data_IF_594509654846
#
_entry.id   IF_594509654846
#
_cell.length_a   1.000
_cell.length_b   1.000
_cell.length_c   1.000
_cell.angle_alpha   90.00
_cell.angle_beta   90.00
_cell.angle_gamma   90.00
#
_symmetry.space_group_name_H-M   'P 1'
#
loop_
_entity.id
_entity.type
_entity.pdbx_description
1 polymer ?
2 water ?
#
# COMPACT_ATOMS: atom_id res chain seq x y z
N UNK A 1 16.00 -6.03 -5.98
CA UNK A 1 14.99 -5.02 -6.28
C UNK A 1 15.49 -3.61 -5.96
N UNK A 2 15.22 -2.68 -6.87
CA UNK A 2 15.60 -1.29 -6.65
C UNK A 2 14.97 -0.77 -5.36
N UNK A 3 15.75 0.03 -4.63
CA UNK A 3 15.40 0.35 -3.25
C UNK A 3 14.11 1.17 -3.15
N UNK A 4 13.92 2.15 -4.02
CA UNK A 4 12.71 2.96 -3.92
C UNK A 4 11.47 2.13 -4.22
N UNK A 5 11.55 1.24 -5.21
CA UNK A 5 10.45 0.31 -5.47
C UNK A 5 10.20 -0.59 -4.27
N UNK A 6 11.27 -1.05 -3.64
CA UNK A 6 11.15 -1.89 -2.45
C UNK A 6 10.43 -1.16 -1.32
N UNK A 7 10.77 0.11 -1.12
CA UNK A 7 10.12 0.89 -0.08
C UNK A 7 8.63 1.08 -0.37
N UNK A 8 8.28 1.31 -1.64
CA UNK A 8 6.86 1.41 -1.99
C UNK A 8 6.14 0.10 -1.71
N UNK A 9 6.82 -1.03 -1.95
CA UNK A 9 6.21 -2.33 -1.66
C UNK A 9 6.07 -2.56 -0.16
N UNK A 10 7.02 -2.04 0.63
CA UNK A 10 6.91 -2.13 2.08
C UNK A 10 5.74 -1.32 2.59
N UNK A 11 5.46 -0.18 1.96
CA UNK A 11 4.26 0.59 2.30
C UNK A 11 3.02 -0.27 2.12
N UNK A 12 2.94 -0.97 0.98
CA UNK A 12 1.78 -1.83 0.71
C UNK A 12 1.70 -2.97 1.72
N UNK A 13 2.84 -3.60 2.03
CA UNK A 13 2.83 -4.71 2.99
C UNK A 13 2.36 -4.24 4.37
N UNK A 14 2.77 -3.04 4.77
CA UNK A 14 2.33 -2.52 6.07
C UNK A 14 0.84 -2.18 6.06
N UNK A 15 0.35 -1.55 4.99
CA UNK A 15 -1.08 -1.25 4.90
C UNK A 15 -1.91 -2.53 4.83
N UNK A 16 -1.37 -3.59 4.23
CA UNK A 16 -2.07 -4.88 4.20
C UNK A 16 -2.16 -5.49 5.59
N UNK A 17 -1.12 -5.31 6.41
CA UNK A 17 -1.20 -5.80 7.79
C UNK A 17 -2.27 -5.05 8.56
N UNK A 18 -2.40 -3.75 8.30
CA UNK A 18 -3.43 -2.95 8.94
C UNK A 18 -4.81 -3.39 8.48
N UNK A 19 -4.96 -3.72 7.20
CA UNK A 19 -6.24 -4.21 6.70
C UNK A 19 -6.61 -5.53 7.38
N UNK A 20 -5.61 -6.39 7.59
CA UNK A 20 -5.87 -7.66 8.27
C UNK A 20 -6.39 -7.43 9.69
N UNK A 21 -5.76 -6.51 10.42
CA UNK A 21 -6.20 -6.21 11.78
C UNK A 21 -7.61 -5.62 11.79
N UNK A 22 -7.88 -4.67 10.89
CA UNK A 22 -9.20 -4.06 10.81
C UNK A 22 -10.28 -5.11 10.58
N UNK A 23 -10.00 -6.09 9.71
CA UNK A 23 -10.98 -7.14 9.45
C UNK A 23 -11.11 -8.08 10.65
N UNK A 24 -9.99 -8.41 11.30
CA UNK A 24 -10.02 -9.24 12.49
C UNK A 24 -10.87 -8.61 13.59
N UNK A 25 -10.85 -7.29 13.68
CA UNK A 25 -11.39 -6.59 14.83
C UNK A 25 -12.78 -6.01 14.61
N UNK A 26 -13.35 -6.14 13.41
CA UNK A 26 -14.65 -5.53 13.12
C UNK A 26 -15.83 -6.35 13.66
N UNK B 1 -18.17 2.05 2.67
CA UNK B 1 -17.11 1.25 3.26
C UNK B 1 -16.55 1.93 4.50
N UNK B 2 -16.12 1.13 5.47
CA UNK B 2 -15.62 1.70 6.72
C UNK B 2 -14.39 2.55 6.46
N UNK B 3 -14.35 3.72 7.10
CA UNK B 3 -13.40 4.76 6.73
C UNK B 3 -11.95 4.30 6.89
N UNK B 4 -11.64 3.61 7.98
CA UNK B 4 -10.26 3.21 8.23
C UNK B 4 -9.78 2.20 7.19
N UNK B 5 -10.63 1.25 6.81
CA UNK B 5 -10.28 0.35 5.71
C UNK B 5 -10.12 1.11 4.40
N UNK B 6 -11.01 2.07 4.15
CA UNK B 6 -10.91 2.86 2.92
C UNK B 6 -9.60 3.63 2.87
N UNK B 7 -9.16 4.16 4.01
CA UNK B 7 -7.91 4.91 4.05
C UNK B 7 -6.71 3.99 3.85
N UNK B 8 -6.72 2.81 4.47
CA UNK B 8 -5.63 1.87 4.25
C UNK B 8 -5.56 1.45 2.79
N UNK B 9 -6.73 1.25 2.15
CA UNK B 9 -6.74 0.91 0.73
C UNK B 9 -6.26 2.08 -0.12
N UNK B 10 -6.52 3.32 0.31
CA UNK B 10 -5.99 4.46 -0.43
C UNK B 10 -4.48 4.52 -0.35
N UNK B 11 -3.90 4.13 0.79
CA UNK B 11 -2.45 4.03 0.90
C UNK B 11 -1.91 3.06 -0.14
N UNK B 12 -2.57 1.91 -0.30
CA UNK B 12 -2.09 0.90 -1.24
C UNK B 12 -2.21 1.39 -2.67
N UNK B 13 -3.35 2.01 -3.01
CA UNK B 13 -3.54 2.55 -4.35
C UNK B 13 -2.51 3.62 -4.68
N UNK B 14 -2.18 4.48 -3.71
CA UNK B 14 -1.17 5.51 -3.95
C UNK B 14 0.21 4.90 -4.14
N UNK B 15 0.56 3.90 -3.33
CA UNK B 15 1.85 3.25 -3.47
C UNK B 15 1.94 2.47 -4.77
N UNK B 16 0.83 1.89 -5.24
CA UNK B 16 0.84 1.25 -6.55
C UNK B 16 1.10 2.26 -7.66
N UNK B 17 0.53 3.46 -7.55
CA UNK B 17 0.82 4.49 -8.54
C UNK B 17 2.29 4.87 -8.53
N UNK B 18 2.91 4.88 -7.35
CA UNK B 18 4.33 5.17 -7.23
C UNK B 18 5.17 4.08 -7.88
N UNK B 19 4.81 2.82 -7.66
CA UNK B 19 5.52 1.72 -8.31
C UNK B 19 5.41 1.85 -9.82
N UNK B 20 4.22 2.18 -10.33
CA UNK B 20 4.05 2.35 -11.77
C UNK B 20 4.92 3.48 -12.31
N UNK B 21 5.01 4.59 -11.57
CA UNK B 21 5.86 5.70 -12.00
C UNK B 21 7.34 5.30 -12.00
N UNK B 22 7.77 4.59 -10.96
CA UNK B 22 9.15 4.12 -10.89
C UNK B 22 9.48 3.19 -12.05
N UNK B 23 8.54 2.31 -12.41
CA UNK B 23 8.79 1.38 -13.50
C UNK B 23 8.80 2.08 -14.85
N UNK B 24 7.99 3.13 -15.01
CA UNK B 24 7.98 3.88 -16.26
C UNK B 24 9.31 4.59 -16.50
N UNK B 25 10.01 4.93 -15.43
CA UNK B 25 11.26 5.67 -15.48
C UNK B 25 12.49 4.76 -15.43
N UNK B 26 12.29 3.45 -15.32
CA UNK B 26 13.38 2.48 -15.25
C UNK B 26 14.32 2.59 -16.45
#
# INVERSE_FOLDING_TARGET
EERKKELAKEVIETAKKLIEKLAKEE
EERKKELAKEVIETAKKLIEKLAKEE
#
